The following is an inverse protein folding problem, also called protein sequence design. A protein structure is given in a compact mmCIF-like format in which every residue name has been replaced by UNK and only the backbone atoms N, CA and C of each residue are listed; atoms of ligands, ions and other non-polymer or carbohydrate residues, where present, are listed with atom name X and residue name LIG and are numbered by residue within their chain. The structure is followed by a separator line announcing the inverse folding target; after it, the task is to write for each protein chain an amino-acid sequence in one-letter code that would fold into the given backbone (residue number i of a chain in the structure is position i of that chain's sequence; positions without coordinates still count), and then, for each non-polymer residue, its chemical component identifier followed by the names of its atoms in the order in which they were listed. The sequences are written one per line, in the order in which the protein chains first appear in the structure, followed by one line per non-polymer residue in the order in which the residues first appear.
data_IF_223395770895
#
_entry.id   IF_223395770895
#
_cell.length_a   1.000
_cell.length_b   1.000
_cell.length_c   1.000
_cell.angle_alpha   90.00
_cell.angle_beta   90.00
_cell.angle_gamma   90.00
#
_symmetry.space_group_name_H-M   'P 1'
#
loop_
_entity.id
_entity.type
_entity.pdbx_description
1 polymer ?
#
# COMPACT_ATOMS: atom_id res chain seq x y z
N UNK A 1 -27.82 18.32 -4.42
CA UNK A 1 -26.41 18.13 -4.90
C UNK A 1 -26.30 19.23 -4.31
N UNK A 2 -24.99 19.56 -3.40
CA UNK A 2 -24.40 20.26 -2.40
C UNK A 2 -23.27 21.11 -3.90
N UNK A 3 -23.32 22.05 -4.10
CA UNK A 3 -22.48 22.84 -4.77
C UNK A 3 -21.86 23.89 -3.88
N UNK A 4 -20.15 24.04 -4.55
CA UNK A 4 -19.38 24.89 -3.95
C UNK A 4 -18.51 25.40 -4.77
N UNK A 5 -18.21 26.42 -5.27
CA UNK A 5 -17.52 27.66 -5.95
C UNK A 5 -15.85 27.48 -5.31
N UNK A 6 -14.92 27.48 -6.10
CA UNK A 6 -13.50 27.15 -5.64
C UNK A 6 -12.42 28.16 -6.73
N UNK A 7 -11.98 29.28 -6.02
CA UNK A 7 -10.82 30.01 -7.00
C UNK A 7 -9.54 29.06 -7.38
N UNK A 8 -9.75 28.60 -8.27
CA UNK A 8 -8.12 27.72 -8.66
C UNK A 8 -6.99 29.22 -9.06
N UNK A 9 -5.84 28.79 -8.52
CA UNK A 9 -5.01 29.52 -9.40
C UNK A 9 -4.87 29.57 -10.83
N UNK A 10 -4.25 30.67 -11.62
CA UNK A 10 -4.55 30.28 -12.76
C UNK A 10 -3.51 28.80 -13.71
N UNK A 11 -2.31 28.69 -13.23
CA UNK A 11 -1.84 27.28 -13.54
C UNK A 11 -2.72 26.04 -13.42
N UNK A 12 -3.45 26.46 -12.54
CA UNK A 12 -4.07 25.19 -12.01
C UNK A 12 -5.11 25.27 -12.54
N UNK A 13 -5.56 26.27 -12.92
CA UNK A 13 -7.14 26.23 -14.24
C UNK A 13 -6.51 25.70 -15.56
N UNK A 14 -5.28 25.98 -15.85
CA UNK A 14 -4.89 26.02 -17.29
C UNK A 14 -4.64 24.14 -17.37
N UNK A 15 -4.27 23.84 -16.33
CA UNK A 15 -3.38 22.36 -16.34
C UNK A 15 -5.06 21.52 -16.28
N UNK A 16 -6.20 21.78 -15.45
CA UNK A 16 -6.86 20.90 -15.37
C UNK A 16 -8.11 21.13 -16.74
N UNK A 17 -8.37 22.37 -17.46
CA UNK A 17 -8.39 22.30 -18.44
C UNK A 17 -7.42 21.89 -19.95
N UNK A 18 -6.28 21.66 -19.82
CA UNK A 18 -5.71 20.62 -20.52
C UNK A 18 -6.30 19.39 -20.38
N UNK A 19 -6.08 18.64 -19.08
CA UNK A 19 -6.54 17.05 -18.84
C UNK A 19 -7.95 17.14 -19.16
N UNK A 20 -9.00 17.93 -19.02
CA UNK A 20 -9.97 17.87 -19.27
C UNK A 20 -10.68 17.87 -21.02
N UNK A 21 -9.85 17.91 -21.66
CA UNK A 21 -9.40 17.59 -23.30
C UNK A 21 -8.91 16.51 -23.58
N UNK A 22 -7.69 15.84 -22.90
CA UNK A 22 -7.08 14.84 -22.66
C UNK A 22 -8.34 13.70 -22.42
N UNK A 23 -8.63 13.41 -21.15
CA UNK A 23 -9.32 12.58 -21.19
C UNK A 23 -10.99 12.81 -21.49
N UNK A 24 -11.33 13.79 -21.77
CA UNK A 24 -12.48 13.88 -22.12
C UNK A 24 -13.87 13.99 -21.52
N UNK A 25 -13.01 13.91 -20.20
CA UNK A 25 -13.86 14.41 -18.64
C UNK A 25 -14.16 15.72 -18.56
N UNK A 26 -15.55 16.08 -18.14
CA UNK A 26 -15.99 17.44 -17.38
C UNK A 26 -15.04 18.06 -16.84
N UNK A 27 -14.50 19.08 -16.64
CA UNK A 27 -13.96 19.55 -15.29
C UNK A 27 -13.92 19.37 -13.57
N UNK A 28 -15.38 19.40 -13.66
CA UNK A 28 -16.11 19.31 -12.34
C UNK A 28 -16.45 17.79 -12.20
N UNK A 29 -16.22 16.62 -12.89
CA UNK A 29 -15.59 15.26 -12.29
C UNK A 29 -14.07 14.91 -12.21
N UNK A 30 -13.13 16.00 -12.89
CA UNK A 30 -11.81 15.21 -12.45
C UNK A 30 -11.58 15.72 -11.43
N UNK A 31 -12.45 17.23 -10.99
CA UNK A 31 -12.29 17.45 -9.53
C UNK A 31 -12.70 16.75 -8.47
N UNK A 32 -14.22 16.07 -9.11
CA UNK A 32 -14.36 15.17 -7.66
C UNK A 32 -13.72 14.04 -7.25
N UNK A 33 -13.30 13.51 -8.35
CA UNK A 33 -11.93 11.92 -8.35
C UNK A 33 -10.96 12.52 -7.80
N UNK A 34 -10.78 13.93 -8.04
CA UNK A 34 -9.23 14.54 -7.53
C UNK A 34 -9.18 14.47 -6.17
N UNK A 35 -10.63 15.14 -5.42
CA UNK A 35 -11.22 15.26 -4.21
C UNK A 35 -11.51 13.71 -3.66
N UNK A 36 -11.56 13.02 -3.86
CA UNK A 36 -12.16 11.76 -3.52
C UNK A 36 -10.84 11.10 -3.17
N UNK A 37 -9.96 10.68 -4.06
CA UNK A 37 -8.77 10.39 -4.14
C UNK A 37 -7.70 11.20 -2.97
N UNK A 38 -7.76 12.46 -2.31
CA UNK A 38 -6.44 13.21 -1.50
C UNK A 38 -7.69 12.65 -0.02
N UNK A 39 -9.18 12.76 -0.39
CA UNK A 39 -9.57 12.50 1.30
C UNK A 39 -9.23 11.34 1.42
N UNK A 40 -9.44 9.75 0.64
CA UNK A 40 -8.77 8.78 0.84
C UNK A 40 -7.36 8.86 1.10
N UNK A 41 -6.32 9.21 0.49
CA UNK A 41 -5.06 9.55 0.84
C UNK A 41 -4.61 9.64 2.53
N UNK A 42 -5.39 10.99 2.67
CA UNK A 42 -4.90 11.80 4.24
C UNK A 42 -5.71 10.91 5.17
N UNK A 43 -6.90 10.12 4.85
CA UNK A 43 -7.41 8.94 5.89
C UNK A 43 -6.69 7.80 5.99
N UNK A 44 -6.14 7.19 4.91
CA UNK A 44 -4.94 6.47 5.03
C UNK A 44 -3.88 6.73 5.67
N UNK A 45 -2.99 8.04 5.56
CA UNK A 45 -1.72 8.52 6.32
C UNK A 45 -2.22 8.59 7.39
N UNK A 46 -3.51 9.17 8.01
CA UNK A 46 -3.91 9.59 9.39
C UNK A 46 -3.73 7.85 10.03
N UNK A 47 -4.23 7.17 9.38
CA UNK A 47 -4.70 6.24 10.24
C UNK A 47 -3.67 5.19 10.26
N UNK A 48 -2.36 5.16 9.04
CA UNK A 48 -1.11 4.72 9.42
C UNK A 48 0.03 5.11 10.40
N UNK A 49 -0.64 6.75 10.68
CA UNK A 49 0.25 7.53 11.44
C UNK A 49 -0.35 7.27 13.26
N UNK A 50 -1.58 6.82 13.02
CA UNK A 50 -1.90 6.12 14.46
C UNK A 50 -1.35 4.97 14.64
N UNK A 51 -1.21 3.98 13.55
CA UNK A 51 -1.07 2.38 14.02
C UNK A 51 1.03 2.40 13.92
N UNK A 52 1.35 3.41 13.89
CA UNK A 52 3.06 3.53 13.99
C UNK A 52 2.97 4.10 15.41
N UNK A 53 2.31 5.21 15.66
CA UNK A 53 2.38 5.87 17.11
C UNK A 53 1.93 4.53 18.19
N UNK A 54 0.91 3.77 17.97
CA UNK A 54 0.32 2.64 18.37
C UNK A 54 1.85 1.73 18.58
N UNK A 55 2.01 1.17 17.88
CA UNK A 55 3.57 0.71 17.58
C UNK A 55 4.63 0.85 18.73
N UNK A 56 4.71 2.27 18.24
CA UNK A 56 5.66 2.91 19.19
C UNK A 56 5.95 3.00 20.69
N UNK A 57 4.32 2.88 20.89
CA UNK A 57 3.71 2.24 22.22
C UNK A 57 4.33 1.56 23.15
N UNK A 58 3.66 0.52 21.84
CA UNK A 58 4.20 -0.94 22.60
C UNK A 58 5.67 -0.92 23.29
N UNK A 59 6.13 -0.64 21.63
CA UNK A 59 7.70 -1.28 22.33
C UNK A 59 8.85 -0.26 23.10
N UNK A 60 7.97 0.92 23.35
CA UNK A 60 8.55 2.16 24.80
C UNK A 60 8.38 1.35 25.80
N UNK A 61 6.90 0.76 25.76
CA UNK A 61 6.64 -0.27 27.06
C UNK A 61 7.29 -1.62 27.64
N UNK A 62 7.88 -1.74 28.10
CA UNK A 62 9.33 -3.01 28.98
C UNK A 62 8.33 -3.83 28.92
N UNK A 63 7.16 -4.09 29.61
CA UNK A 63 6.08 -5.26 29.83
C UNK A 63 5.87 -5.64 28.60
N UNK A 64 5.11 -4.69 27.66
CA UNK A 64 4.41 -5.11 26.37
C UNK A 64 5.44 -5.79 25.32
N UNK A 65 6.31 -5.30 25.65
CA UNK A 65 7.98 -5.42 24.93
C UNK A 65 8.37 -7.00 25.31
N UNK A 66 8.31 -6.98 26.38
CA UNK A 66 8.90 -8.61 26.93
C UNK A 66 7.72 -9.68 26.61
N UNK A 67 6.67 -9.41 26.76
CA UNK A 67 5.49 -10.11 26.20
C UNK A 67 5.69 -10.78 25.02
N UNK A 68 5.67 -9.18 23.73
CA UNK A 68 5.71 -9.43 22.46
C UNK A 68 7.04 -10.34 21.96
N UNK A 69 8.23 -10.62 23.06
CA UNK A 69 9.29 -11.22 22.20
C UNK A 69 9.36 -12.73 22.87
N UNK A 70 8.44 -13.14 23.83
CA UNK A 70 8.39 -14.26 24.13
C UNK A 70 7.16 -14.85 23.59
N UNK A 71 5.91 -14.35 23.21
CA UNK A 71 5.13 -14.88 22.16
C UNK A 71 6.04 -15.02 21.05
N UNK A 72 7.06 -14.75 20.28
CA UNK A 72 8.18 -14.54 18.76
C UNK A 72 8.74 -15.51 19.56
N UNK A 73 9.39 -15.90 20.63
CA UNK A 73 9.91 -17.09 20.84
C UNK A 73 9.61 -18.82 20.95
N UNK A 74 8.47 -18.30 21.07
CA UNK A 74 7.28 -19.57 21.04
C UNK A 74 6.90 -20.06 20.00
N UNK A 75 6.71 -19.21 18.92
CA UNK A 75 6.40 -19.37 17.62
C UNK A 75 7.56 -19.47 16.58
N UNK A 76 8.68 -18.83 17.14
CA UNK A 76 9.79 -19.00 16.27
C UNK A 76 10.01 -20.65 15.64
N UNK A 77 10.18 -21.24 15.98
CA UNK A 77 10.23 -22.93 15.71
C UNK A 77 9.34 -23.26 14.22
N UNK A 78 7.97 -23.04 14.91
CA UNK A 78 7.26 -23.47 13.83
C UNK A 78 7.20 -22.51 12.54
N UNK A 79 7.84 -20.98 12.77
CA UNK A 79 7.54 -20.18 11.28
C UNK A 79 9.06 -20.68 11.10
N UNK A 80 10.07 -21.34 11.41
CA UNK A 80 11.15 -21.75 10.63
C UNK A 80 10.73 -23.27 10.13
N UNK A 81 9.90 -24.31 10.05
CA UNK A 81 9.29 -24.95 10.18
C UNK A 81 8.58 -24.70 8.25
N UNK A 82 7.54 -24.48 8.69
CA UNK A 82 7.14 -23.27 7.89
C UNK A 82 7.80 -23.04 6.81
N UNK A 83 9.05 -22.13 7.62
CA UNK A 83 9.36 -21.80 5.87
C UNK A 83 10.22 -22.62 5.50
N UNK A 84 10.60 -23.47 5.88
CA UNK A 84 11.46 -24.72 5.41
C UNK A 84 10.96 -25.47 4.17
N UNK A 85 9.39 -25.85 4.65
CA UNK A 85 8.95 -26.07 3.48
C UNK A 85 8.11 -25.40 2.56
N UNK A 86 8.22 -24.30 2.96
CA UNK A 86 8.23 -23.50 1.70
C UNK A 86 8.78 -23.51 0.54
N UNK A 87 10.50 -23.09 1.06
CA UNK A 87 11.66 -23.31 0.50
C UNK A 87 11.81 -24.65 -0.38
N UNK A 88 11.50 -25.71 0.11
CA UNK A 88 11.70 -27.05 -0.35
C UNK A 88 10.78 -27.09 -1.30
N UNK A 89 9.40 -27.28 -1.49
CA UNK A 89 8.36 -27.10 -2.78
C UNK A 89 8.67 -25.43 -4.18
N UNK A 90 9.12 -24.55 -3.49
CA UNK A 90 9.66 -23.51 -4.36
C UNK A 90 10.66 -24.42 -5.48
N UNK A 91 11.58 -25.38 -4.48
CA UNK A 91 12.99 -25.71 -5.64
C UNK A 91 12.42 -26.84 -5.96
N UNK A 92 11.63 -27.22 -5.27
CA UNK A 92 10.94 -28.57 -6.38
C UNK A 92 10.19 -28.17 -7.69
N UNK A 93 9.09 -26.99 -7.55
CA UNK A 93 8.74 -26.45 -8.70
C UNK A 93 10.07 -26.51 -9.98
N UNK A 94 11.25 -25.74 -9.23
CA UNK A 94 11.92 -25.31 -10.00
C UNK A 94 12.45 -26.42 -10.93
N UNK A 95 12.80 -27.17 -10.27
CA UNK A 95 13.47 -28.57 -10.87
C UNK A 95 12.97 -29.63 -11.90
N UNK A 96 11.36 -29.29 -11.72
CA UNK A 96 10.03 -30.04 -12.61
C UNK A 96 9.91 -28.80 -13.66
N UNK A 97 10.77 -27.57 -14.05
CA UNK A 97 10.22 -26.68 -14.92
C UNK A 97 11.51 -27.44 -15.89
N UNK A 98 10.59 -27.50 -17.69
CA UNK A 98 11.68 -27.59 -18.34
C UNK A 98 12.56 -25.90 -18.65
N UNK A 99 13.91 -26.38 -18.58
CA UNK A 99 14.78 -24.93 -19.21
C UNK A 99 14.20 -23.94 -20.13
N UNK A 100 13.25 -23.06 -19.92
CA UNK A 100 13.24 -22.40 -20.45
C UNK A 100 13.34 -22.32 -22.05
N UNK A 101 13.13 -22.76 -23.27
CA UNK A 101 13.62 -22.49 -24.57
C UNK A 101 13.94 -21.28 -24.74
N UNK A 102 15.22 -21.26 -25.11
CA UNK A 102 15.35 -19.61 -25.59
C UNK A 102 14.65 -19.26 -27.02
N UNK A 103 13.82 -18.03 -26.68
CA UNK A 103 13.20 -17.74 -27.41
C UNK A 103 13.77 -16.90 -28.70
N UNK A 104 14.98 -17.42 -29.14
CA UNK A 104 15.67 -17.05 -30.48
C UNK A 104 15.50 -17.79 -31.60
N UNK A 105 14.82 -19.18 -31.33
CA UNK A 105 14.91 -19.95 -32.32
C UNK A 105 13.41 -20.23 -33.58
#
# INVERSE_FOLDING_TARGET
MPAFSLRLPQDLERRLGEEALHCGQPRSELIREALEELLRRREQQRFMAGLVAAAEALVRDPSARAESLDVAADFLPADCEALALAEETTSRELTGQPSPQPWWR
#
